data_IF_116929535181
#
_entry.id   IF_116929535181
#
_cell.length_a   1.000
_cell.length_b   1.000
_cell.length_c   1.000
_cell.angle_alpha   90.00
_cell.angle_beta   90.00
_cell.angle_gamma   90.00
#
_symmetry.space_group_name_H-M   'P 1'
#
loop_
_entity.id
_entity.type
_entity.pdbx_description
1 polymer ?
#
# COMPACT_ATOMS: atom_id res chain seq x y z
N UNK A 1 0.74 8.26 -26.46
CA UNK A 1 -0.02 9.10 -26.38
C UNK A 1 -1.50 9.05 -26.73
N UNK A 2 -2.28 8.15 -26.56
CA UNK A 2 -3.44 8.43 -26.73
C UNK A 2 -4.44 8.66 -25.45
N UNK A 3 -3.14 8.42 -24.09
CA UNK A 3 -4.00 8.71 -22.50
C UNK A 3 -3.58 9.97 -23.11
N UNK A 4 -2.84 10.41 -23.25
CA UNK A 4 -2.49 12.07 -23.16
C UNK A 4 -3.42 13.09 -23.74
N UNK A 5 -3.58 12.54 -25.03
CA UNK A 5 -4.30 13.61 -26.24
C UNK A 5 -6.19 13.24 -26.48
N UNK A 6 -6.76 12.00 -25.66
CA UNK A 6 -8.38 11.33 -25.77
C UNK A 6 -8.76 12.54 -25.82
N UNK A 7 -8.60 13.69 -24.53
CA UNK A 7 -9.86 15.07 -24.29
C UNK A 7 -10.36 15.82 -26.20
N UNK A 8 -8.74 16.05 -26.55
CA UNK A 8 -8.69 16.74 -27.88
C UNK A 8 -9.69 16.87 -28.88
N UNK A 9 -10.11 18.10 -29.25
CA UNK A 9 -11.24 18.13 -30.35
C UNK A 9 -10.87 16.83 -31.63
N UNK A 10 -9.91 17.13 -32.18
CA UNK A 10 -9.47 15.76 -33.19
C UNK A 10 -8.92 14.18 -32.67
N UNK A 11 -9.50 13.76 -31.90
CA UNK A 11 -9.05 12.76 -31.24
C UNK A 11 -10.32 11.91 -31.37
N UNK A 12 -10.46 10.61 -31.76
CA UNK A 12 -11.31 9.60 -31.42
C UNK A 12 -12.20 9.34 -30.40
N UNK A 13 -11.56 10.05 -29.32
CA UNK A 13 -12.05 9.43 -28.37
C UNK A 13 -12.71 10.70 -27.50
N UNK A 14 -12.63 11.98 -28.19
CA UNK A 14 -12.98 13.05 -27.11
C UNK A 14 -14.51 12.96 -26.71
N UNK A 15 -15.45 11.91 -27.52
CA UNK A 15 -16.87 12.35 -27.35
C UNK A 15 -17.00 11.13 -25.78
N UNK A 16 -15.98 10.48 -24.90
CA UNK A 16 -15.87 10.06 -24.04
C UNK A 16 -16.10 10.78 -22.72
N UNK A 17 -17.12 10.38 -21.59
CA UNK A 17 -16.85 11.62 -20.27
C UNK A 17 -16.06 10.96 -19.44
N UNK A 18 -14.78 10.10 -19.82
CA UNK A 18 -14.35 9.72 -18.74
C UNK A 18 -13.06 8.66 -19.24
N UNK A 19 -11.63 8.85 -18.85
CA UNK A 19 -10.80 7.66 -19.11
C UNK A 19 -10.20 7.02 -17.84
N UNK A 20 -10.09 5.41 -18.27
CA UNK A 20 -9.77 4.40 -17.50
C UNK A 20 -8.41 4.18 -17.52
N UNK A 21 -7.50 3.85 -16.99
CA UNK A 21 -6.27 3.31 -17.35
C UNK A 21 -5.83 2.86 -16.13
N UNK A 22 -5.92 1.32 -16.15
CA UNK A 22 -5.58 0.66 -15.41
C UNK A 22 -4.49 -0.56 -15.86
N UNK A 23 -3.43 -1.46 -14.81
CA UNK A 23 -2.51 -2.15 -15.89
C UNK A 23 -1.04 -2.44 -14.24
N UNK A 24 -0.21 -2.75 -14.94
CA UNK A 24 1.12 -2.57 -14.07
C UNK A 24 1.31 -1.58 -13.28
N UNK A 25 2.30 -2.22 -12.35
CA UNK A 25 2.83 -1.05 -11.65
C UNK A 25 4.16 -0.23 -12.35
N UNK A 26 4.34 0.64 -12.42
CA UNK A 26 5.48 1.37 -12.81
C UNK A 26 5.53 1.40 -14.56
N UNK A 27 3.73 1.32 -14.72
CA UNK A 27 4.50 1.38 -15.94
C UNK A 27 3.76 2.85 -16.97
N UNK A 28 4.09 3.79 -16.20
CA UNK A 28 4.04 5.47 -16.28
C UNK A 28 2.42 5.66 -16.07
N UNK A 29 1.64 5.36 -15.80
CA UNK A 29 0.02 5.79 -15.78
C UNK A 29 -0.33 6.93 -14.81
N UNK A 30 0.23 7.09 -13.85
CA UNK A 30 -0.13 8.59 -13.12
C UNK A 30 0.56 9.33 -13.90
N UNK A 31 2.02 9.81 -14.15
CA UNK A 31 2.08 10.67 -14.93
C UNK A 31 1.35 11.07 -16.08
N UNK A 32 1.35 9.99 -16.78
CA UNK A 32 0.52 10.18 -18.26
C UNK A 32 -0.96 11.23 -17.89
N UNK A 33 -1.84 10.45 -17.09
CA UNK A 33 -3.13 10.46 -16.65
C UNK A 33 -2.92 12.26 -16.21
N UNK A 34 -1.85 12.43 -15.09
CA UNK A 34 -1.79 13.83 -14.41
C UNK A 34 -1.52 14.66 -15.42
N UNK A 35 -0.58 14.49 -16.47
CA UNK A 35 -0.23 15.92 -17.83
C UNK A 35 -1.34 15.95 -18.74
N UNK A 36 -2.25 14.79 -18.88
CA UNK A 36 -3.49 14.64 -19.54
C UNK A 36 -4.52 15.62 -18.92
N UNK A 37 -4.47 15.32 -17.49
CA UNK A 37 -5.60 16.15 -16.51
C UNK A 37 -5.42 17.69 -16.92
N UNK A 38 -4.31 18.06 -16.47
CA UNK A 38 -3.70 19.17 -16.54
C UNK A 38 -3.88 20.31 -17.57
N UNK A 39 -3.53 19.77 -18.87
CA UNK A 39 -3.20 20.13 -20.38
C UNK A 39 -4.63 20.27 -20.73
N UNK A 40 -5.88 19.38 -20.25
CA UNK A 40 -7.39 19.07 -20.53
C UNK A 40 -7.89 20.56 -19.78
N UNK A 41 -7.40 20.73 -18.34
CA UNK A 41 -8.13 21.51 -17.61
C UNK A 41 -7.81 23.16 -18.58
N UNK A 42 -6.46 23.55 -18.38
CA UNK A 42 -6.03 24.83 -18.70
C UNK A 42 -6.08 24.95 -20.39
N UNK A 43 -6.76 24.44 -21.30
CA UNK A 43 -7.01 24.36 -22.26
C UNK A 43 -8.60 24.47 -22.60
N UNK A 44 -9.42 24.16 -21.76
CA UNK A 44 -10.83 24.21 -21.81
C UNK A 44 -11.18 24.68 -20.75
N UNK A 45 -10.87 25.51 -19.59
CA UNK A 45 -11.52 26.33 -18.34
C UNK A 45 -10.19 27.57 -17.94
N UNK A 46 -10.89 28.38 -17.40
CA UNK A 46 -10.73 29.06 -16.94
C UNK A 46 -11.16 29.77 -15.62
N UNK A 47 -10.04 30.17 -14.55
CA UNK A 47 -10.95 30.42 -13.12
C UNK A 47 -11.65 29.23 -12.18
N UNK A 48 -11.52 28.00 -12.83
CA UNK A 48 -12.48 26.68 -12.11
C UNK A 48 -11.60 25.81 -11.38
N UNK A 49 -12.90 25.34 -10.87
CA UNK A 49 -11.80 24.38 -9.16
C UNK A 49 -11.87 22.64 -10.11
N UNK A 50 -11.08 22.11 -9.99
CA UNK A 50 -10.43 20.41 -10.26
C UNK A 50 -9.71 20.09 -8.39
N UNK A 51 -10.35 18.65 -9.03
CA UNK A 51 -10.31 17.97 -7.86
C UNK A 51 -8.50 16.73 -7.93
N UNK A 52 -7.45 16.77 -7.37
CA UNK A 52 -6.78 15.72 -7.51
C UNK A 52 -7.16 14.85 -6.00
N UNK A 53 -7.08 13.63 -6.33
CA UNK A 53 -7.60 12.57 -5.48
C UNK A 53 -6.81 11.46 -5.02
N UNK A 54 -6.57 10.89 -4.23
CA UNK A 54 -5.44 9.65 -3.79
C UNK A 54 -5.67 9.12 -2.42
N UNK A 55 -5.68 7.98 -2.31
CA UNK A 55 -5.65 7.42 -0.59
C UNK A 55 -5.23 8.29 0.07
N UNK A 56 -4.53 9.04 0.73
CA UNK A 56 -3.85 10.26 1.42
C UNK A 56 -3.39 10.99 0.77
N UNK A 57 -3.53 12.77 1.21
CA UNK A 57 -2.79 13.49 1.01
C UNK A 57 -1.07 13.54 0.55
N UNK A 58 -0.65 12.91 1.77
CA UNK A 58 0.84 12.62 1.75
C UNK A 58 1.30 11.36 0.49
N UNK A 59 0.35 10.41 0.13
CA UNK A 59 1.00 9.79 -0.99
C UNK A 59 0.27 10.45 -2.33
N UNK A 60 -0.60 11.64 -2.86
CA UNK A 60 -0.79 12.20 -3.43
C UNK A 60 0.00 13.16 -3.69
N UNK A 61 0.54 13.98 -2.96
CA UNK A 61 1.80 14.79 -3.03
C UNK A 61 3.02 14.01 -3.54
N UNK A 62 3.18 13.27 -2.87
CA UNK A 62 4.60 11.83 -3.03
C UNK A 62 4.73 11.81 -4.68
N UNK A 63 3.72 11.30 -5.10
CA UNK A 63 3.39 10.72 -6.43
C UNK A 63 2.66 11.05 -7.49
N UNK A 64 2.46 12.42 -7.15
CA UNK A 64 1.29 12.73 -8.14
C UNK A 64 2.69 14.54 -8.37
N UNK A 65 1.91 15.39 -7.31
CA UNK A 65 2.14 17.08 -7.25
C UNK A 65 3.72 16.85 -7.35
N UNK A 66 4.66 16.20 -6.58
CA UNK A 66 5.54 16.50 -6.43
C UNK A 66 6.79 15.94 -7.89
N UNK A 67 5.82 15.01 -8.73
CA UNK A 67 6.57 14.19 -9.97
C UNK A 67 5.88 15.07 -11.27
N UNK A 68 4.84 16.10 -11.44
CA UNK A 68 4.16 16.20 -12.03
C UNK A 68 4.96 17.90 -12.33
N UNK A 69 4.51 18.49 -11.19
CA UNK A 69 4.80 20.08 -10.87
C UNK A 69 6.48 20.90 -11.99
N UNK A 70 7.66 19.94 -11.47
CA UNK A 70 8.96 20.35 -12.63
C UNK A 70 8.60 20.07 -13.60
N UNK A 71 7.89 19.03 -14.31
CA UNK A 71 7.31 18.81 -15.72
C UNK A 71 6.22 19.81 -16.80
N UNK A 72 5.48 20.57 -15.59
CA UNK A 72 4.52 21.48 -16.18
C UNK A 72 5.35 22.72 -16.37
N UNK A 73 6.29 23.01 -15.29
CA UNK A 73 7.14 23.80 -15.39
C UNK A 73 8.32 24.33 -16.34
N UNK A 74 8.62 22.90 -17.02
CA UNK A 74 9.65 22.81 -18.23
C UNK A 74 8.39 23.13 -19.41
N UNK A 75 7.41 22.88 -19.36
CA UNK A 75 6.39 23.21 -20.17
C UNK A 75 5.79 24.94 -20.38
N UNK A 76 6.17 25.24 -19.41
CA UNK A 76 6.15 26.81 -19.57
C UNK A 76 4.44 27.25 -18.66
N UNK A 77 4.34 25.92 -17.95
CA UNK A 77 3.05 26.55 -17.07
C UNK A 77 3.83 27.16 -15.91
N UNK A 78 3.01 28.27 -15.50
CA UNK A 78 3.10 28.77 -13.70
C UNK A 78 2.04 27.85 -12.69
N UNK A 79 3.07 27.22 -11.90
CA UNK A 79 2.15 26.70 -10.64
C UNK A 79 3.00 26.83 -9.27
N UNK A 80 1.71 27.87 -8.29
CA UNK A 80 1.61 27.89 -7.39
C UNK A 80 0.95 26.92 -6.09
N UNK A 81 2.37 26.14 -5.01
CA UNK A 81 1.43 25.29 -4.34
C UNK A 81 1.16 26.00 -3.14
N UNK A 82 0.02 25.70 -2.30
CA UNK A 82 -0.10 26.50 -1.01
C UNK A 82 -0.58 25.05 -0.18
N UNK A 83 0.66 24.49 0.81
CA UNK A 83 0.25 23.80 1.39
C UNK A 83 -0.73 23.46 3.00
N UNK A 84 -0.54 24.98 3.10
CA UNK A 84 -1.98 25.00 4.03
C UNK A 84 -3.60 24.13 3.74
N UNK A 85 -3.65 25.09 2.54
CA UNK A 85 -4.96 24.86 1.79
C UNK A 85 -4.66 23.53 1.07
N UNK A 86 -4.16 22.41 1.02
CA UNK A 86 -4.27 21.05 0.12
C UNK A 86 -4.49 22.20 -1.21
N UNK A 87 -3.79 22.56 -2.28
CA UNK A 87 -4.11 23.62 -3.34
C UNK A 87 -3.07 23.62 -3.76
N UNK A 88 -3.50 23.64 -5.58
CA UNK A 88 -2.49 24.05 -6.64
C UNK A 88 -2.77 24.65 -7.30
N UNK A 89 -3.05 25.83 -7.92
CA UNK A 89 -2.94 26.71 -8.59
C UNK A 89 -1.68 27.00 -9.82
N UNK A 90 -2.50 26.56 -10.84
CA UNK A 90 -1.98 26.46 -12.56
C UNK A 90 -2.25 27.34 -13.17
N UNK A 91 -1.21 28.24 -13.50
CA UNK A 91 -1.49 29.54 -14.81
C UNK A 91 -0.84 28.91 -16.09
N UNK A 92 -1.93 28.91 -17.35
CA UNK A 92 -1.24 28.82 -18.13
C UNK A 92 -1.79 29.61 -19.59
N UNK A 93 -1.32 30.28 -20.71
CA UNK A 93 -2.19 30.91 -21.32
C UNK A 93 -3.03 32.30 -20.68
N UNK A 94 -2.67 32.89 -19.60
CA UNK A 94 -3.79 33.64 -18.94
C UNK A 94 -5.09 32.86 -18.29
N UNK A 95 -4.81 31.66 -18.69
CA UNK A 95 -6.39 30.79 -17.72
C UNK A 95 -5.61 29.95 -16.42
N UNK A 96 -6.13 30.59 -15.26
CA UNK A 96 -6.07 30.28 -13.89
C UNK A 96 -6.78 29.31 -13.20
N UNK A 97 -6.30 27.78 -12.82
CA UNK A 97 -7.45 27.50 -12.25
C UNK A 97 -6.64 26.10 -11.05
N UNK A 98 -7.77 26.01 -10.27
CA UNK A 98 -7.27 25.35 -8.03
C UNK A 98 -7.68 24.28 -8.65
N UNK A 99 -6.58 23.33 -8.13
CA UNK A 99 -6.55 21.74 -8.63
C UNK A 99 -5.88 21.52 -6.36
N UNK A 100 -7.22 21.66 -5.83
CA UNK A 100 -7.89 20.54 -4.92
C UNK A 100 -7.13 19.60 -4.06
N UNK A 101 -6.29 19.31 -3.29
CA UNK A 101 -6.07 17.68 -2.99
C UNK A 101 -6.93 16.99 -2.13
N UNK A 102 -7.12 15.95 -2.05
CA UNK A 102 -8.28 14.87 -1.28
C UNK A 102 -7.49 13.64 -1.04
N UNK A 103 -7.59 13.12 0.08
CA UNK A 103 -7.04 12.09 0.62
C UNK A 103 -8.34 10.92 0.61
N UNK A 104 -8.41 9.97 -0.11
CA UNK A 104 -9.81 9.04 0.54
C UNK A 104 -9.32 7.76 1.12
N UNK A 105 -8.99 8.22 2.39
CA UNK A 105 -8.48 7.07 3.21
C UNK A 105 -9.89 5.99 3.77
N UNK A 106 -10.71 6.45 3.92
CA UNK A 106 -11.97 6.18 4.88
C UNK A 106 -13.53 6.54 4.36
N UNK A 107 -14.64 6.04 4.79
CA UNK A 107 -15.84 6.44 4.55
C UNK A 107 -16.26 8.01 4.93
N UNK A 108 -15.59 8.45 5.86
CA UNK A 108 -15.59 9.57 6.51
C UNK A 108 -15.09 10.61 5.64
N UNK A 109 -14.15 10.19 4.90
CA UNK A 109 -13.19 11.15 3.62
C UNK A 109 -14.08 11.88 2.77
N UNK A 110 -15.40 11.01 2.21
CA UNK A 110 -16.61 11.75 1.36
C UNK A 110 -17.11 13.21 1.81
N UNK A 111 -17.08 13.64 3.16
CA UNK A 111 -17.56 14.96 3.54
C UNK A 111 -16.70 15.37 3.29
N UNK A 112 -15.38 15.64 2.88
CA UNK A 112 -13.97 16.63 2.48
C UNK A 112 -14.40 17.16 1.44
N UNK A 113 -15.15 16.26 0.45
CA UNK A 113 -15.24 16.78 -0.58
C UNK A 113 -16.57 17.37 -1.13
N UNK A 114 -17.85 17.50 -0.14
CA UNK A 114 -18.91 18.17 -0.17
C UNK A 114 -19.25 19.37 0.10
N UNK A 115 -19.92 20.05 -0.93
CA UNK A 115 -20.11 21.67 -1.21
C UNK A 115 -19.37 22.27 -2.05
N UNK A 116 -18.40 21.29 -3.11
CA UNK A 116 -17.45 21.92 -4.15
C UNK A 116 -18.38 21.71 -5.57
N UNK A 117 -18.25 22.72 -6.05
CA UNK A 117 -18.59 22.76 -7.75
C UNK A 117 -17.16 21.95 -8.69
N UNK A 118 -16.90 20.97 -9.46
CA UNK A 118 -15.79 20.51 -10.25
C UNK A 118 -16.23 20.99 -11.47
N UNK A 119 -15.03 21.30 -12.33
CA UNK A 119 -14.74 21.19 -13.53
C UNK A 119 -14.39 19.67 -14.29
N UNK A 120 -13.94 18.75 -12.91
CA UNK A 120 -13.18 17.50 -13.34
C UNK A 120 -12.58 17.16 -12.06
N UNK A 121 -11.84 15.53 -12.54
CA UNK A 121 -11.32 14.80 -11.33
C UNK A 121 -10.43 14.19 -11.87
N UNK A 122 -9.50 13.97 -11.23
CA UNK A 122 -8.51 13.23 -11.40
C UNK A 122 -8.14 11.76 -10.11
N UNK A 123 -8.32 10.59 -10.37
CA UNK A 123 -8.57 10.01 -9.17
C UNK A 123 -7.28 8.98 -9.34
N UNK A 124 -5.90 9.06 -8.60
CA UNK A 124 -4.52 8.38 -8.58
C UNK A 124 -5.09 7.12 -7.48
N UNK A 125 -4.54 5.75 -7.89
CA UNK A 125 -5.23 4.40 -7.16
C UNK A 125 -6.38 4.69 -7.03
N UNK A 126 -7.62 4.85 -7.93
CA UNK A 126 -8.98 4.84 -7.09
C UNK A 126 -9.66 3.70 -6.77
N UNK A 127 -8.54 2.37 -6.46
CA UNK A 127 -8.88 0.72 -6.21
C UNK A 127 -9.04 0.95 -4.59
N UNK A 128 -7.95 1.68 -4.29
CA UNK A 128 -7.68 2.00 -3.47
C UNK A 128 -8.43 2.93 -2.24
N UNK A 129 -9.62 3.36 -2.78
CA UNK A 129 -10.19 4.86 -2.36
C UNK A 129 -11.70 3.79 -2.54
N UNK A 130 -12.70 4.23 -1.11
CA UNK A 130 -14.24 3.80 -0.53
C UNK A 130 -14.89 4.08 -1.56
N UNK A 131 -15.76 3.64 -2.01
CA UNK A 131 -16.82 3.61 -3.23
C UNK A 131 -17.40 5.04 -3.04
N UNK A 132 -17.75 5.14 -1.72
CA UNK A 132 -18.69 6.73 -0.92
C UNK A 132 -17.72 7.43 -1.37
N UNK A 133 -16.12 7.73 -1.21
CA UNK A 133 -15.78 8.75 -1.39
C UNK A 133 -15.42 9.12 -2.92
N UNK A 134 -15.68 8.35 -4.08
CA UNK A 134 -15.20 8.31 -5.15
C UNK A 134 -16.63 8.76 -5.96
N UNK A 135 -18.14 8.00 -5.30
CA UNK A 135 -18.76 8.68 -6.18
C UNK A 135 -19.28 10.07 -5.24
N UNK A 136 -18.79 10.79 -4.45
CA UNK A 136 -18.73 11.96 -4.01
C UNK A 136 -18.56 12.56 -4.78
N UNK A 137 -16.83 12.55 -5.24
CA UNK A 137 -16.22 12.98 -6.11
C UNK A 137 -16.82 13.65 -7.27
N UNK A 138 -17.50 12.11 -8.00
CA UNK A 138 -17.89 12.47 -9.32
C UNK A 138 -19.41 12.99 -9.34
N UNK A 139 -20.16 13.21 -8.13
CA UNK A 139 -21.15 14.01 -7.95
C UNK A 139 -21.00 15.39 -7.91
N UNK A 140 -19.69 16.01 -7.59
CA UNK A 140 -19.29 17.60 -7.41
C UNK A 140 -18.51 17.99 -8.92
N UNK A 141 -18.65 16.97 -10.25
CA UNK A 141 -18.42 17.50 -11.07
C UNK A 141 -19.47 18.05 -12.38
N UNK A 142 -19.89 18.96 -12.17
CA UNK A 142 -21.14 19.53 -12.05
C UNK A 142 -21.28 20.54 -13.26
N UNK A 143 -20.16 21.24 -13.57
CA UNK A 143 -19.20 22.01 -14.74
C UNK A 143 -19.78 21.37 -16.11
N UNK A 144 -20.47 22.58 -16.87
CA UNK A 144 -20.54 21.60 -18.40
C UNK A 144 -19.27 21.73 -19.35
N UNK A 145 -19.08 20.51 -19.68
CA UNK A 145 -17.95 19.60 -20.20
C UNK A 145 -16.98 18.82 -19.41
N UNK A 146 -17.21 18.50 -17.97
CA UNK A 146 -16.57 18.10 -16.80
C UNK A 146 -16.43 16.80 -17.24
N UNK A 147 -15.32 16.27 -17.33
CA UNK A 147 -14.51 15.10 -17.37
C UNK A 147 -13.86 14.37 -16.20
N UNK A 148 -13.63 13.06 -16.55
CA UNK A 148 -13.39 12.37 -15.24
C UNK A 148 -12.18 11.46 -15.93
N UNK A 149 -10.88 11.39 -14.86
CA UNK A 149 -9.75 10.21 -14.94
C UNK A 149 -9.73 9.62 -13.65
N UNK A 150 -9.65 8.35 -14.08
CA UNK A 150 -9.46 7.80 -12.97
C UNK A 150 -7.77 6.36 -13.31
N UNK A 151 -7.15 5.83 -12.82
CA UNK A 151 -6.13 5.37 -12.76
C UNK A 151 -5.74 4.53 -11.72
N UNK A 152 -5.41 2.95 -11.81
CA UNK A 152 -4.95 2.19 -10.60
C UNK A 152 -4.74 0.47 -11.27
N UNK A 153 -3.94 0.57 -9.86
CA UNK A 153 -3.20 -0.86 -10.33
C UNK A 153 -4.71 -1.91 -10.11
N UNK A 154 -4.47 -3.38 -10.76
CA UNK A 154 -5.61 -4.02 -10.69
C UNK A 154 -5.49 -4.84 -9.14
N UNK A 155 -6.88 -5.35 -8.62
CA UNK A 155 -6.89 -5.76 -7.07
C UNK A 155 -7.98 -7.00 -7.61
N UNK A 156 -8.89 -7.34 -6.52
CA UNK A 156 -9.32 -8.37 -6.81
C UNK A 156 -10.44 -8.62 -7.95
N UNK A 157 -11.30 -9.35 -8.63
CA UNK A 157 -12.34 -9.64 -9.90
C UNK A 157 -13.06 -8.67 -9.47
N UNK A 158 -13.74 -9.02 -8.12
CA UNK A 158 -14.95 -8.65 -7.71
C UNK A 158 -14.85 -7.41 -7.15
N UNK A 159 -13.75 -6.96 -6.91
CA UNK A 159 -14.04 -5.63 -6.46
C UNK A 159 -14.71 -4.04 -7.26
N UNK A 160 -14.97 -3.79 -6.11
CA UNK A 160 -16.21 -2.44 -6.97
C UNK A 160 -15.75 -1.75 -8.36
N UNK A 161 -14.56 -1.12 -8.17
CA UNK A 161 -14.28 -0.33 -9.41
C UNK A 161 -14.51 -1.47 -10.65
N UNK A 162 -13.80 -2.56 -10.31
CA UNK A 162 -13.68 -3.25 -11.76
C UNK A 162 -15.41 -3.61 -12.17
N UNK A 163 -16.10 -3.85 -11.03
CA UNK A 163 -17.51 -4.31 -11.43
C UNK A 163 -18.46 -3.52 -11.80
N UNK A 164 -18.20 -2.10 -11.51
CA UNK A 164 -18.94 -1.32 -11.54
C UNK A 164 -18.78 -0.09 -12.58
N UNK A 165 -17.21 0.06 -13.11
CA UNK A 165 -16.49 0.91 -14.00
C UNK A 165 -15.79 0.04 -15.40
N UNK A 166 -14.83 -0.74 -15.09
CA UNK A 166 -14.19 -1.50 -16.03
C UNK A 166 -15.22 -2.21 -16.91
N UNK A 167 -15.69 -3.05 -16.15
CA UNK A 167 -16.99 -4.10 -17.10
C UNK A 167 -17.81 -3.19 -17.61
N UNK A 168 -18.63 -2.10 -17.17
CA UNK A 168 -19.27 -1.76 -17.63
C UNK A 168 -18.81 0.35 -18.38
N UNK A 169 -17.81 -0.30 -18.78
CA UNK A 169 -16.91 1.20 -19.77
C UNK A 169 -18.10 1.60 -20.37
N UNK A 170 -18.48 0.91 -21.34
CA UNK A 170 -19.42 1.43 -22.48
C UNK A 170 -20.39 1.70 -22.52
N UNK A 171 -21.29 1.20 -20.86
CA UNK A 171 -22.57 1.97 -20.45
C UNK A 171 -22.22 3.37 -19.90
N UNK A 172 -21.08 3.40 -19.30
CA UNK A 172 -20.61 4.76 -18.44
C UNK A 172 -19.67 6.04 -19.60
N UNK A 173 -19.56 5.54 -20.73
CA UNK A 173 -18.63 6.29 -21.68
C UNK A 173 -17.84 6.76 -21.11
N UNK A 174 -16.87 5.41 -20.95
CA UNK A 174 -15.24 5.63 -20.37
C UNK A 174 -14.43 5.14 -21.49
N UNK A 175 -13.56 5.95 -21.88
CA UNK A 175 -11.99 5.44 -22.89
C UNK A 175 -11.28 4.41 -21.99
N UNK A 176 -11.19 3.42 -21.94
CA UNK A 176 -10.27 2.30 -21.52
C UNK A 176 -9.11 2.04 -22.42
N UNK A 177 -7.66 1.80 -21.10
CA UNK A 177 -6.75 1.54 -21.71
C UNK A 177 -6.11 0.38 -20.31
N UNK A 178 -5.25 -0.37 -21.07
CA UNK A 178 -4.36 -1.29 -20.58
C UNK A 178 -2.97 -0.91 -19.97
N UNK A 179 -2.54 -0.99 -19.13
CA UNK A 179 -0.77 -0.17 -19.30
C UNK A 179 -0.09 -1.81 -19.00
N UNK A 180 0.68 -2.37 -19.57
CA UNK A 180 2.05 -2.95 -18.70
C UNK A 180 3.16 -2.25 -18.64
N UNK A 181 4.12 -2.91 -18.15
CA UNK A 181 5.61 -2.44 -17.78
C UNK A 181 6.40 -1.81 -19.65
N UNK A 182 6.03 -2.27 -19.88
CA UNK A 182 6.11 -2.14 -21.23
C UNK A 182 6.09 -0.82 -22.10
N UNK A 183 5.08 -0.31 -21.89
CA UNK A 183 4.53 0.73 -22.16
C UNK A 183 5.20 2.19 -21.83
N UNK A 184 6.05 1.49 -20.17
CA UNK A 184 6.98 3.13 -19.84
C UNK A 184 8.31 3.21 -20.64
N UNK A 185 8.51 3.91 -21.41
CA UNK A 185 10.01 4.02 -21.72
C UNK A 185 11.47 4.07 -20.92
N UNK A 186 11.40 4.45 -20.22
CA UNK A 186 12.03 4.98 -19.13
C UNK A 186 12.73 3.07 -18.36
N UNK A 187 11.72 2.07 -18.43
CA UNK A 187 12.26 1.16 -17.55
C UNK A 187 13.40 0.20 -18.40
N UNK A 188 14.52 -0.18 -18.30
CA UNK A 188 15.33 -0.74 -18.45
C UNK A 188 14.58 -2.41 -18.64
N UNK A 189 14.87 -2.99 -19.32
CA UNK A 189 14.75 -4.66 -18.94
C UNK A 189 15.71 -5.53 -18.14
N UNK A 190 16.46 -4.84 -17.34
CA UNK A 190 17.13 -5.03 -16.04
C UNK A 190 16.09 -4.83 -14.81
N UNK A 191 15.59 -3.36 -14.88
CA UNK A 191 14.80 -3.14 -13.64
C UNK A 191 13.30 -4.38 -13.95
N UNK A 192 12.85 -4.36 -15.29
CA UNK A 192 11.79 -5.13 -15.68
C UNK A 192 11.69 -6.64 -15.17
N UNK A 193 13.41 -7.02 -15.43
CA UNK A 193 13.54 -8.59 -14.46
C UNK A 193 13.28 -9.04 -12.96
N UNK A 194 13.68 -7.37 -12.24
CA UNK A 194 13.93 -7.39 -10.76
C UNK A 194 12.71 -7.24 -10.16
N UNK A 195 11.49 -6.31 -11.34
CA UNK A 195 10.20 -6.67 -10.88
C UNK A 195 9.49 -8.05 -10.87
N UNK A 196 9.56 -8.95 -12.13
CA UNK A 196 9.01 -10.28 -12.55
C UNK A 196 9.81 -11.22 -11.31
N UNK A 197 10.84 -11.13 -11.15
CA UNK A 197 11.27 -11.87 -9.52
C UNK A 197 10.60 -11.46 -8.09
N UNK A 198 10.72 -10.15 -8.02
CA UNK A 198 10.07 -9.38 -6.73
C UNK A 198 8.75 -10.08 -6.34
N UNK A 199 7.85 -10.41 -7.41
CA UNK A 199 6.71 -10.46 -7.07
C UNK A 199 5.87 -12.21 -7.59
N UNK A 200 5.20 -12.62 -6.73
CA UNK A 200 4.87 -14.15 -7.03
C UNK A 200 3.43 -14.20 -7.08
N UNK A 201 2.29 -15.91 -7.33
CA UNK A 201 1.43 -15.72 -7.43
C UNK A 201 0.67 -14.73 -7.95
N UNK A 202 -0.58 -14.25 -7.34
CA UNK A 202 -1.56 -12.72 -7.29
C UNK A 202 -1.01 -11.54 -7.50
N UNK A 203 -0.13 -11.47 -6.69
CA UNK A 203 0.94 -10.30 -6.78
C UNK A 203 1.68 -10.01 -8.17
N UNK A 204 2.14 -10.99 -8.51
CA UNK A 204 3.00 -11.02 -10.05
C UNK A 204 1.90 -10.77 -10.90
N UNK A 205 0.75 -11.49 -10.86
CA UNK A 205 -0.25 -11.29 -11.82
C UNK A 205 -0.60 -9.96 -12.02
N UNK A 206 -0.99 -9.12 -10.50
CA UNK A 206 -1.73 -7.81 -10.60
C UNK A 206 -0.41 -7.02 -10.84
N UNK A 207 0.48 -7.30 -10.47
CA UNK A 207 1.32 -5.63 -10.43
C UNK A 207 2.25 -5.86 -11.46
N UNK A 208 2.64 -7.17 -11.90
CA UNK A 208 3.95 -7.18 -12.88
C UNK A 208 2.90 -7.55 -14.49
N UNK A 209 2.09 -8.35 -14.71
CA UNK A 209 0.96 -8.28 -16.01
C UNK A 209 -0.31 -7.41 -16.25
N UNK A 210 -0.18 -6.45 -14.87
CA UNK A 210 -1.24 -5.84 -14.51
C UNK A 210 -3.00 -6.30 -14.97
N UNK A 211 -3.14 -7.69 -14.09
CA UNK A 211 -4.52 -8.37 -14.37
C UNK A 211 -5.08 -8.51 -13.41
N UNK A 212 -6.51 -8.25 -13.28
CA UNK A 212 -7.39 -8.39 -12.35
C UNK A 212 -7.97 -10.02 -11.85
N UNK A 213 -7.09 -10.66 -10.58
CA UNK A 213 -7.22 -11.62 -10.43
C UNK A 213 -7.29 -11.96 -8.91
N UNK A 214 -7.68 -12.86 -8.49
CA UNK A 214 -8.14 -13.33 -7.06
C UNK A 214 -6.48 -13.98 -6.03
N UNK A 215 -6.62 -13.62 -5.26
CA UNK A 215 -5.61 -14.54 -4.45
C UNK A 215 -6.37 -15.76 -3.93
N UNK A 216 -5.34 -16.69 -4.31
CA UNK A 216 -5.65 -17.77 -3.65
C UNK A 216 -4.57 -19.10 -3.35
N UNK A 217 -4.78 -20.34 -2.32
CA UNK A 217 -3.84 -21.01 -1.91
C UNK A 217 -3.61 -20.91 -0.90
N UNK A 218 -2.18 -20.75 -0.59
CA UNK A 218 -1.58 -20.42 0.32
C UNK A 218 -0.82 -18.94 0.19
N UNK A 219 -0.73 -18.40 1.29
CA UNK A 219 -0.50 -16.71 1.56
C UNK A 219 1.06 -16.34 0.61
N UNK A 220 1.81 -17.55 1.85
CA UNK A 220 3.46 -17.19 1.38
C UNK A 220 4.21 -18.73 0.85
N UNK A 221 3.75 -18.69 -0.83
CA UNK A 221 4.44 -19.81 -1.39
C UNK A 221 5.63 -20.38 -1.90
N UNK A 222 6.39 -18.86 -1.48
CA UNK A 222 7.46 -18.76 -1.23
C UNK A 222 8.33 -19.41 -0.35
N UNK A 223 7.74 -19.54 0.59
CA UNK A 223 8.86 -19.93 2.17
C UNK A 223 9.18 -21.54 1.66
N UNK A 224 10.17 -21.40 1.67
CA UNK A 224 10.76 -23.31 2.38
C UNK A 224 11.24 -23.52 3.14
N UNK A 225 11.51 -24.41 4.25
CA UNK A 225 12.26 -24.82 5.40
C UNK A 225 13.82 -24.67 4.93
N UNK A 226 14.11 -25.60 3.23
CA UNK A 226 15.82 -25.28 3.63
C UNK A 226 15.66 -24.00 3.10
N UNK A 227 15.19 -22.86 2.90
CA UNK A 227 15.96 -21.93 2.75
C UNK A 227 15.64 -20.82 3.50
N UNK A 228 14.87 -21.21 4.42
CA UNK A 228 14.25 -19.54 5.45
C UNK A 228 14.67 -20.39 6.92
N UNK A 229 14.87 -21.76 7.28
CA UNK A 229 14.85 -22.17 8.60
C UNK A 229 16.42 -22.43 8.41
N UNK A 230 16.91 -22.02 9.23
CA UNK A 230 18.25 -22.11 9.91
C UNK A 230 18.84 -21.63 11.48
N UNK A 231 19.88 -22.30 11.36
CA UNK A 231 20.81 -21.94 12.75
C UNK A 231 20.93 -20.47 13.06
N UNK A 232 20.26 -19.68 13.77
CA UNK A 232 20.74 -18.50 13.82
C UNK A 232 22.23 -18.08 14.29
N UNK A 233 22.59 -17.08 13.84
CA UNK A 233 24.11 -16.53 14.46
C UNK A 233 24.14 -16.67 16.17
N UNK A 234 25.20 -16.74 16.76
CA UNK A 234 25.54 -16.54 18.21
C UNK A 234 25.16 -15.33 18.89
N UNK A 235 25.53 -14.03 18.06
CA UNK A 235 25.67 -12.89 18.17
C UNK A 235 24.64 -11.99 16.95
N UNK A 236 24.06 -10.64 17.58
CA UNK A 236 23.33 -9.81 16.83
C UNK A 236 23.63 -8.37 17.39
N UNK A 237 23.81 -7.59 16.66
CA UNK A 237 23.69 -6.23 16.71
C UNK A 237 22.85 -5.64 17.42
N UNK A 238 21.41 -5.78 17.31
CA UNK A 238 20.00 -5.06 17.45
C UNK A 238 19.21 -6.49 17.68
N UNK A 239 18.11 -6.19 19.03
CA UNK A 239 17.11 -6.93 19.08
C UNK A 239 15.36 -6.40 19.36
N UNK A 240 14.43 -7.04 18.60
CA UNK A 240 12.80 -6.41 19.16
C UNK A 240 12.28 -7.54 19.26
N UNK A 241 11.15 -7.46 19.68
CA UNK A 241 10.02 -8.66 19.64
C UNK A 241 8.92 -7.82 19.10
N UNK A 242 7.87 -8.76 18.41
CA UNK A 242 6.91 -8.54 18.13
C UNK A 242 5.59 -9.58 18.81
N UNK A 243 4.37 -8.84 18.46
CA UNK A 243 3.62 -9.70 19.46
C UNK A 243 2.24 -9.42 18.63
N UNK A 244 1.79 -10.41 18.44
CA UNK A 244 0.36 -10.67 18.30
C UNK A 244 -0.70 -11.20 19.33
N UNK A 245 -1.12 -10.62 19.73
CA UNK A 245 -1.90 -10.34 21.30
C UNK A 245 -3.06 -10.95 21.44
N UNK A 246 -3.51 -11.95 21.84
CA UNK A 246 -4.94 -12.60 21.95
C UNK A 246 -5.12 -13.11 23.54
N UNK A 247 -6.54 -12.46 23.74
CA UNK A 247 -6.81 -13.54 24.92
C UNK A 247 -7.44 -14.69 25.08
N UNK A 248 -8.12 -14.78 24.01
CA UNK A 248 -9.02 -16.09 23.81
C UNK A 248 -8.26 -16.95 22.52
N UNK A 249 -7.93 -16.18 21.63
CA UNK A 249 -7.50 -16.70 20.39
C UNK A 249 -5.24 -16.39 21.10
N UNK A 250 -4.77 -17.65 20.12
CA UNK A 250 -3.45 -17.69 20.71
C UNK A 250 -2.92 -15.95 20.31
N UNK A 251 -1.63 -16.29 21.02
CA UNK A 251 -0.95 -15.45 21.47
C UNK A 251 0.22 -15.32 20.52
N UNK A 252 1.06 -15.14 20.06
CA UNK A 252 2.50 -15.26 19.50
C UNK A 252 3.49 -14.05 19.24
N UNK A 253 4.53 -14.01 20.21
CA UNK A 253 5.60 -13.18 20.44
C UNK A 253 6.65 -14.15 19.54
N UNK A 254 7.44 -12.88 18.95
CA UNK A 254 8.59 -13.38 18.03
C UNK A 254 10.14 -12.63 18.52
N UNK A 255 11.05 -12.94 19.17
CA UNK A 255 12.09 -12.59 19.41
C UNK A 255 13.53 -12.40 17.76
N UNK A 256 13.60 -11.47 17.48
CA UNK A 256 14.28 -10.69 16.11
C UNK A 256 15.66 -10.89 17.01
N UNK A 257 16.44 -10.88 15.87
CA UNK A 257 18.26 -10.29 16.09
C UNK A 257 18.59 -10.15 14.44
N UNK A 258 19.02 -8.43 14.20
CA UNK A 258 20.08 -8.29 13.60
C UNK A 258 20.90 -9.06 13.33
N UNK A 259 21.84 -9.52 12.47
CA UNK A 259 23.16 -10.02 11.77
C UNK A 259 23.47 -9.69 10.26
N UNK A 260 24.53 -8.77 10.19
CA UNK A 260 24.60 -8.70 8.15
C UNK A 260 23.73 -8.04 7.81
N UNK A 261 22.91 -7.41 8.47
CA UNK A 261 21.79 -7.08 7.60
C UNK A 261 20.59 -7.85 7.46
N UNK A 262 20.35 -9.10 7.99
CA UNK A 262 19.49 -9.96 7.91
C UNK A 262 18.76 -10.01 9.22
N UNK A 263 17.62 -10.36 9.56
CA UNK A 263 16.82 -10.42 10.57
C UNK A 263 16.49 -12.33 10.72
N UNK A 264 16.20 -12.16 11.78
CA UNK A 264 16.79 -13.74 12.39
C UNK A 264 15.49 -13.61 13.55
N UNK A 265 14.27 -14.36 13.22
CA UNK A 265 13.32 -15.03 14.54
C UNK A 265 14.01 -16.05 15.09
N UNK A 266 14.32 -16.04 16.19
CA UNK A 266 15.74 -16.76 17.44
C UNK A 266 14.47 -17.37 17.92
N UNK A 267 13.53 -17.00 18.60
CA UNK A 267 12.74 -18.17 19.55
C UNK A 267 11.55 -17.43 19.27
N UNK A 268 10.41 -18.23 19.65
CA UNK A 268 9.11 -17.83 19.42
C UNK A 268 8.45 -18.16 20.96
N UNK A 269 7.37 -17.00 21.60
CA UNK A 269 6.64 -17.93 22.19
C UNK A 269 4.75 -17.76 21.83
N UNK A 270 4.66 -19.32 22.09
CA UNK A 270 3.18 -19.31 21.38
C UNK A 270 2.22 -20.18 23.02
N UNK A 271 1.24 -19.15 22.38
CA UNK A 271 0.03 -19.85 23.62
C UNK A 271 -1.12 -19.80 23.02
N UNK A 272 -1.75 -21.08 22.91
CA UNK A 272 -3.01 -21.41 22.35
C UNK A 272 -3.99 -21.45 23.61
N UNK A 273 -4.66 -20.59 24.05
CA UNK A 273 -5.64 -20.87 25.73
C UNK A 273 -6.84 -21.96 25.00
N UNK A 274 -6.88 -22.11 23.70
CA UNK A 274 -8.13 -23.34 23.69
C UNK A 274 -7.46 -24.65 24.00
N UNK A 275 -6.08 -24.80 23.26
CA UNK A 275 -5.33 -26.28 23.39
C UNK A 275 -4.50 -26.24 25.02
N UNK A 276 -4.42 -25.26 26.11
CA UNK A 276 -3.98 -25.39 27.42
C UNK A 276 -5.27 -25.40 28.10
N UNK A 277 -6.88 -25.57 27.62
CA UNK A 277 -7.31 -25.39 28.62
C UNK A 277 -7.67 -24.28 29.41
N UNK A 278 -6.72 -23.05 29.23
CA UNK A 278 -7.14 -21.94 30.14
C UNK A 278 -6.37 -20.51 29.49
N UNK A 279 -6.64 -19.30 30.11
CA UNK A 279 -6.66 -18.14 29.53
C UNK A 279 -5.30 -17.54 30.56
N UNK A 280 -4.67 -16.62 30.04
CA UNK A 280 -3.48 -16.10 30.71
C UNK A 280 -4.09 -14.42 30.97
N UNK A 281 -3.45 -14.03 32.17
CA UNK A 281 -3.88 -12.44 32.22
C UNK A 281 -2.17 -12.03 31.32
N UNK A 282 -2.86 -10.29 31.16
CA UNK A 282 -1.84 -9.36 30.56
C UNK A 282 -0.66 -10.07 31.77
N UNK A 283 -0.30 -9.91 32.86
CA UNK A 283 0.87 -10.00 33.45
C UNK A 283 1.60 -11.24 33.15
N UNK A 284 0.67 -12.09 33.49
CA UNK A 284 1.34 -13.74 32.76
C UNK A 284 2.07 -13.75 31.49
N UNK A 285 1.02 -12.83 30.15
CA UNK A 285 1.73 -12.65 29.12
C UNK A 285 2.87 -11.77 29.17
N UNK A 286 2.71 -10.80 30.16
CA UNK A 286 4.47 -10.06 30.43
C UNK A 286 5.43 -10.82 30.86
N UNK A 287 5.23 -11.72 31.75
CA UNK A 287 6.37 -12.64 32.35
C UNK A 287 6.80 -13.31 31.33
N UNK A 288 5.80 -13.88 30.36
CA UNK A 288 6.58 -14.76 29.33
C UNK A 288 7.43 -14.07 28.46
N UNK A 289 6.80 -12.78 27.80
CA UNK A 289 7.53 -11.96 27.05
C UNK A 289 9.24 -11.31 27.67
N UNK A 290 8.82 -11.16 29.45
CA UNK A 290 10.07 -11.03 30.01
C UNK A 290 11.15 -12.38 30.15
N UNK A 291 11.03 -13.50 29.72
CA UNK A 291 11.39 -14.64 29.97
C UNK A 291 12.19 -15.06 28.85
N UNK A 292 11.09 -14.57 27.40
CA UNK A 292 11.65 -14.29 26.05
C UNK A 292 12.81 -13.54 25.56
N UNK A 293 12.43 -12.20 26.37
CA UNK A 293 13.37 -11.13 26.07
C UNK A 293 14.92 -11.67 27.23
N UNK A 294 15.16 -12.21 27.99
CA UNK A 294 15.95 -12.88 28.57
C UNK A 294 16.69 -11.63 29.87
N UNK A 295 18.01 -11.67 29.27
CA UNK A 295 18.95 -10.27 29.68
C UNK A 295 19.23 -9.47 27.91
N UNK A 296 18.38 -9.83 27.24
CA UNK A 296 18.46 -9.27 26.13
C UNK A 296 18.47 -7.94 25.99
N UNK A 297 19.17 -6.88 25.23
CA UNK A 297 18.81 -5.75 24.73
C UNK A 297 17.82 -5.29 24.13
N UNK A 298 16.73 -5.46 24.36
CA UNK A 298 15.86 -5.57 23.32
C UNK A 298 14.92 -3.93 23.29
N UNK A 299 15.13 -3.16 21.93
CA UNK A 299 15.22 -1.88 21.59
C UNK A 299 14.14 -1.99 21.76
N UNK A 300 12.95 -2.14 21.36
CA UNK A 300 11.50 -2.07 21.40
C UNK A 300 10.67 -3.49 21.30
N UNK A 301 9.49 -3.53 21.79
CA UNK A 301 8.34 -4.29 21.41
C UNK A 301 7.43 -3.98 20.58
N UNK A 302 7.14 -4.61 19.42
CA UNK A 302 5.67 -4.16 18.51
C UNK A 302 4.67 -4.79 18.98
N UNK A 303 3.47 -3.86 19.03
CA UNK A 303 2.38 -5.04 19.61
C UNK A 303 0.81 -4.17 19.08
N UNK A 304 -0.02 -5.39 18.00
CA UNK A 304 -1.38 -4.70 17.83
C UNK A 304 -1.62 -3.54 18.31
N UNK A 305 -1.79 -2.09 17.51
CA UNK A 305 -2.89 -1.49 18.46
C UNK A 305 -4.38 -1.55 19.26
N UNK A 306 -4.80 -2.91 19.10
CA UNK A 306 -6.28 -2.95 19.01
C UNK A 306 -5.82 -3.72 21.11
N UNK A 307 -4.75 -4.85 21.22
CA UNK A 307 -4.21 -4.20 22.22
C UNK A 307 -3.99 -3.90 23.24
N UNK A 308 -4.47 -2.65 23.52
CA UNK A 308 -4.46 -1.68 24.56
C UNK A 308 -3.97 -2.15 25.82
N UNK A 309 -4.85 -2.94 26.50
CA UNK A 309 -4.76 -3.26 27.60
C UNK A 309 -2.72 -3.93 28.18
N UNK A 310 -2.70 -4.36 27.01
CA UNK A 310 -1.04 -5.15 27.14
C UNK A 310 -0.12 -4.29 26.49
N UNK A 311 -0.45 -3.31 25.83
CA UNK A 311 0.46 -2.37 25.79
C UNK A 311 1.09 -1.66 26.65
N UNK A 312 -0.36 -1.20 27.95
CA UNK A 312 -0.34 -0.34 29.08
C UNK A 312 0.57 -1.11 29.90
N UNK A 313 0.21 -2.70 30.03
CA UNK A 313 1.14 -3.79 30.99
C UNK A 313 2.43 -3.56 30.70
N UNK A 314 2.95 -3.46 29.62
CA UNK A 314 4.49 -3.56 29.37
C UNK A 314 4.73 -1.97 29.73
N UNK A 315 4.33 -0.97 29.46
CA UNK A 315 4.72 0.61 29.63
C UNK A 315 4.79 0.67 31.19
N UNK A 316 3.69 0.38 32.12
CA UNK A 316 3.88 0.35 33.48
C UNK A 316 5.01 -0.56 33.91
N UNK A 317 5.39 -0.90 34.39
CA UNK A 317 6.90 -1.89 34.19
C UNK A 317 8.05 -1.15 34.00
N UNK A 318 8.28 -0.52 32.41
CA UNK A 318 9.06 0.74 31.94
C UNK A 318 10.53 -0.21 31.46
N UNK A 319 10.34 -1.58 31.09
CA UNK A 319 11.26 -2.37 30.93
C UNK A 319 11.80 -2.23 29.70
N UNK A 320 10.02 -2.15 28.50
CA UNK A 320 10.71 -2.09 27.50
C UNK A 320 10.14 -1.06 26.48
N UNK A 321 10.45 -0.17 25.38
CA UNK A 321 9.81 1.05 24.48
C UNK A 321 8.68 -0.55 23.79
N UNK A 322 7.58 0.35 24.17
CA UNK A 322 6.36 -0.10 23.19
C UNK A 322 6.52 0.66 22.34
N UNK A 323 5.97 -0.37 20.40
CA UNK A 323 6.11 0.65 19.67
C UNK A 323 4.57 0.30 18.90
N UNK A 324 3.31 0.44 18.45
CA UNK A 324 2.01 0.24 17.99
C UNK A 324 2.18 0.13 16.80
N UNK A 325 1.77 -1.55 16.21
CA UNK A 325 2.38 -1.92 14.92
C UNK A 325 1.79 -1.62 13.49
N UNK A 326 2.14 -1.50 12.38
CA UNK A 326 1.57 -0.69 11.07
C UNK A 326 0.90 -2.49 10.49
N UNK A 327 -0.40 -2.54 11.11
CA UNK A 327 -1.20 -3.30 11.17
C UNK A 327 -2.00 -4.01 9.29
N UNK A 328 -2.05 -3.46 8.33
CA UNK A 328 -2.65 -3.47 7.24
C UNK A 328 -2.45 -4.85 6.76
N UNK A 329 -3.04 -5.31 6.56
CA UNK A 329 -3.14 -7.22 6.09
C UNK A 329 -2.24 -7.17 4.70
N UNK A 330 -2.70 -6.57 3.95
CA UNK A 330 -3.01 -6.70 2.29
C UNK A 330 -1.08 -5.94 2.31
N UNK A 331 -0.59 -5.33 2.35
CA UNK A 331 0.73 -4.28 2.02
C UNK A 331 1.55 -4.98 3.25
N UNK A 332 0.97 -5.60 4.17
CA UNK A 332 2.12 -6.22 5.05
C UNK A 332 2.37 -8.01 4.91
N UNK A 333 1.34 -7.96 3.89
CA UNK A 333 1.99 -9.97 3.62
C UNK A 333 2.29 -9.57 2.02
N UNK A 334 2.21 -8.87 1.47
CA UNK A 334 3.07 -8.04 0.51
C UNK A 334 4.56 -8.02 0.97
N UNK A 335 5.17 -7.04 1.84
CA UNK A 335 6.45 -6.73 2.49
C UNK A 335 6.78 -7.99 3.11
N UNK A 336 6.20 -9.05 3.84
CA UNK A 336 6.91 -10.25 4.43
C UNK A 336 7.08 -10.98 3.29
N UNK A 337 6.53 -11.37 2.04
CA UNK A 337 6.78 -12.08 0.93
C UNK A 337 8.00 -11.70 0.11
N UNK A 338 8.42 -10.08 -0.19
CA UNK A 338 9.04 -9.44 -0.19
C UNK A 338 10.45 -10.12 0.57
N UNK A 339 10.25 -10.15 1.74
CA UNK A 339 11.83 -9.97 2.41
C UNK A 339 12.08 -11.73 2.72
N UNK A 340 11.14 -12.55 2.37
CA UNK A 340 11.29 -14.09 2.67
C UNK A 340 11.88 -14.33 1.21
N UNK A 341 11.29 -13.40 -0.03
CA UNK A 341 12.17 -13.82 -1.37
C UNK A 341 13.35 -13.53 -1.69
N UNK A 342 13.61 -12.56 -0.70
CA UNK A 342 15.10 -11.39 -0.84
C UNK A 342 16.37 -12.38 0.57
N UNK A 343 15.38 -13.00 0.85
CA UNK A 343 16.50 -14.01 2.14
C UNK A 343 16.63 -12.83 3.67
N UNK A 344 15.45 -11.65 3.88
CA UNK A 344 15.76 -10.54 4.38
C UNK A 344 15.75 -11.00 5.92
N UNK A 345 14.64 -12.30 6.18
CA UNK A 345 14.14 -13.05 7.17
C UNK A 345 14.38 -14.15 7.38
N UNK A 346 15.39 -14.67 8.28
CA UNK A 346 15.41 -16.27 8.43
C UNK A 346 13.95 -16.58 9.90
N UNK A 347 14.46 -17.55 10.34
CA UNK A 347 13.68 -18.69 11.30
C UNK A 347 14.88 -19.61 12.03
N UNK A 348 14.70 -19.71 13.14
CA UNK A 348 15.56 -20.62 14.30
C UNK A 348 14.45 -21.92 13.61
N UNK A 349 15.06 -23.03 13.64
CA UNK A 349 14.37 -24.31 13.88
C UNK A 349 12.99 -24.50 15.36
N UNK A 350 14.14 -23.58 16.29
CA UNK A 350 12.90 -23.62 17.30
C UNK A 350 11.57 -22.27 17.14
N UNK A 351 11.75 -21.90 16.45
CA UNK A 351 10.20 -21.41 15.83
C UNK A 351 9.20 -22.38 15.38
N UNK A 352 8.70 -23.49 16.00
CA UNK A 352 8.23 -24.60 15.22
C UNK A 352 6.60 -24.24 14.86
N UNK A 353 5.56 -22.78 15.94
CA UNK A 353 4.49 -22.98 15.46
C UNK A 353 4.56 -22.03 14.33
N UNK A 354 5.42 -20.61 13.99
CA UNK A 354 5.63 -20.32 12.89
C UNK A 354 6.17 -21.17 11.58
N UNK A 355 6.96 -22.01 11.99
CA UNK A 355 7.23 -22.89 10.62
C UNK A 355 6.19 -23.38 10.44
N UNK A 356 5.02 -23.83 10.92
CA UNK A 356 3.63 -24.83 11.02
C UNK A 356 2.78 -23.70 10.09
N UNK A 357 2.58 -22.65 10.73
CA UNK A 357 1.71 -21.27 10.25
C UNK A 357 1.93 -21.02 8.49
N UNK A 358 3.28 -21.10 8.55
CA UNK A 358 3.69 -20.85 7.18
C UNK A 358 3.09 -21.78 6.26
N UNK A 359 3.20 -23.06 6.73
CA UNK A 359 2.36 -24.63 5.90
C UNK A 359 0.79 -23.83 5.26
N UNK A 360 0.59 -23.56 6.76
CA UNK A 360 -1.24 -23.60 6.95
C UNK A 360 -2.15 -22.36 6.80
N UNK A 361 -1.22 -20.97 6.44
CA UNK A 361 -1.89 -19.81 6.45
C UNK A 361 -2.01 -19.76 4.86
N UNK A 362 -3.85 -19.68 4.46
CA UNK A 362 -4.33 -19.50 3.31
C UNK A 362 -5.14 -18.11 3.09
N UNK A 363 -5.76 -17.84 2.09
CA UNK A 363 -6.18 -16.75 1.78
C UNK A 363 -7.69 -17.53 1.43
N UNK A 364 -8.81 -16.69 1.92
CA UNK A 364 -10.08 -16.67 1.93
C UNK A 364 -10.77 -17.52 0.61
N UNK A 365 -11.39 -18.39 0.56
CA UNK A 365 -12.06 -18.38 -0.87
C UNK A 365 -13.46 -18.37 -0.91
N UNK A 366 -13.89 -17.73 -1.91
CA UNK A 366 -15.14 -17.15 -2.33
C UNK A 366 -15.30 -15.65 -1.57
N UNK A 367 -14.50 -14.93 -1.22
CA UNK A 367 -14.78 -13.62 -0.66
C UNK A 367 -14.65 -12.64 -1.78
N UNK A 368 -15.53 -11.67 -1.85
CA UNK A 368 -15.76 -10.48 -2.64
C UNK A 368 -14.24 -9.83 -2.57
N UNK A 369 -13.28 -9.72 -2.17
CA UNK A 369 -12.10 -9.12 -1.82
C UNK A 369 -10.95 -9.47 -1.35
N UNK A 370 -9.74 -9.37 -0.87
CA UNK A 370 -8.50 -10.49 -0.66
C UNK A 370 -8.93 -10.52 0.79
N UNK A 371 -8.89 -11.15 1.45
CA UNK A 371 -8.65 -11.82 2.89
C UNK A 371 -7.78 -13.06 3.15
N UNK A 372 -7.74 -13.07 4.30
CA UNK A 372 -7.06 -14.01 4.80
C UNK A 372 -7.86 -15.11 5.68
N UNK A 373 -7.67 -16.34 5.34
CA UNK A 373 -8.62 -17.34 6.78
C UNK A 373 -7.82 -16.36 8.26
N UNK A 374 -8.76 -16.58 9.43
CA UNK A 374 -8.74 -16.49 10.65
C UNK A 374 -8.36 -17.56 11.73
N UNK A 375 -7.45 -18.18 10.75
CA UNK A 375 -6.88 -19.49 11.75
C UNK A 375 -5.44 -19.94 11.06
N UNK A 376 -4.18 -19.59 12.18
CA UNK A 376 -3.16 -20.39 11.75
C UNK A 376 -2.46 -18.83 11.35
N UNK A 377 -2.72 -17.73 11.78
CA UNK A 377 -2.13 -16.44 11.04
C UNK A 377 -1.57 -15.76 12.53
N UNK A 378 -1.43 -16.11 13.79
CA UNK A 378 -0.74 -15.78 14.81
C UNK A 378 0.61 -15.33 14.79
N UNK A 379 1.19 -16.53 14.19
CA UNK A 379 2.87 -15.55 14.27
C UNK A 379 2.69 -15.35 12.72
N UNK A 380 2.23 -15.36 11.65
CA UNK A 380 2.23 -14.73 10.49
C UNK A 380 1.88 -13.00 10.80
N UNK A 381 0.77 -13.06 11.64
CA UNK A 381 0.27 -11.61 12.31
C UNK A 381 1.51 -10.76 12.95
N UNK A 382 2.27 -11.52 13.81
CA UNK A 382 2.98 -10.74 14.29
C UNK A 382 4.43 -10.58 13.63
N UNK A 383 4.61 -11.45 12.69
CA UNK A 383 6.10 -11.81 11.53
C UNK A 383 5.88 -9.71 10.35
N UNK A 384 4.36 -9.89 10.40
CA UNK A 384 3.62 -8.77 9.94
C UNK A 384 3.99 -7.37 10.46
N UNK A 385 3.77 -7.98 11.96
CA UNK A 385 3.78 -6.41 12.34
C UNK A 385 5.30 -5.93 12.53
N UNK A 386 6.40 -6.63 12.81
CA UNK A 386 7.39 -6.84 12.74
C UNK A 386 7.90 -6.34 11.38
N UNK A 387 7.87 -6.68 10.19
CA UNK A 387 7.92 -6.44 9.36
C UNK A 387 8.00 -4.93 8.50
N UNK A 388 6.47 -5.09 8.94
CA UNK A 388 6.15 -3.59 8.63
C UNK A 388 6.48 -2.25 9.37
N UNK A 389 6.54 -2.39 10.71
CA UNK A 389 6.97 -1.61 11.42
C UNK A 389 8.40 -1.13 11.53
N UNK A 390 9.43 -2.27 11.43
CA UNK A 390 10.98 -2.00 11.66
C UNK A 390 11.40 -2.12 10.65
N UNK A 391 11.16 -2.67 9.69
CA UNK A 391 11.97 -2.93 8.75
C UNK A 391 11.70 -1.62 7.45
N UNK A 392 10.44 -1.11 7.21
CA UNK A 392 9.85 0.16 6.40
C UNK A 392 11.01 0.99 6.88
N UNK A 393 11.33 1.50 7.98
CA UNK A 393 11.67 2.67 8.42
C UNK A 393 13.13 2.83 7.68
N UNK A 394 13.90 1.43 7.74
CA UNK A 394 15.55 1.62 7.05
C UNK A 394 15.25 1.91 5.76
N UNK A 395 13.80 1.51 4.54
CA UNK A 395 13.90 2.10 3.25
C UNK A 395 13.92 2.79 2.89
N UNK A 396 13.61 3.67 3.29
CA UNK A 396 12.41 5.31 3.38
C UNK A 396 13.59 6.39 3.51
N UNK A 397 14.83 5.67 4.36
CA UNK A 397 16.41 6.60 4.14
C UNK A 397 17.31 6.27 2.87
N UNK A 398 16.55 5.23 2.51
CA UNK A 398 17.78 4.93 1.21
C UNK A 398 16.89 5.65 -0.09
N UNK A 399 16.25 6.07 -0.21
CA UNK A 399 15.58 6.03 -1.71
C UNK A 399 15.94 7.61 -1.65
N UNK A 400 16.05 8.55 -1.16
CA UNK A 400 16.61 10.13 -1.19
C UNK A 400 17.77 9.89 -1.95
N UNK A 401 18.97 9.74 -1.99
CA UNK A 401 20.07 9.82 -2.77
C UNK A 401 20.31 9.27 -3.85
N UNK A 402 19.35 9.16 -4.69
CA UNK A 402 19.34 8.70 -6.13
C UNK A 402 18.89 9.30 -7.27
N UNK A 403 18.17 10.41 -6.88
CA UNK A 403 17.71 11.23 -7.26
C UNK A 403 18.45 12.46 -7.88
N UNK A 404 19.40 12.82 -7.14
CA UNK A 404 20.46 13.94 -6.87
C UNK A 404 21.38 14.03 -7.96
N UNK A 405 21.54 13.08 -8.70
CA UNK A 405 22.61 12.90 -9.25
C UNK A 405 22.62 12.58 -10.75
N UNK A 406 22.27 13.44 -11.69
CA UNK A 406 22.38 13.32 -13.35
C UNK A 406 21.97 14.95 -13.59
N UNK A 407 23.09 15.72 -13.42
CA UNK A 407 23.22 16.62 -14.34
C UNK A 407 24.00 16.01 -15.88
#
# INVERSE_FOLDING_TARGET
MKALCWWMPESPFCAYDAIICDGAVRSGKTLCMSVSFIAWAVSGFSDCSFALCGKTIASLRRNVVTVILPVLRELGFECNEKHSKNLVEITYGGAVNRFYLFGGKDEGSAALIQGMTLAGVLLDEVALMPRSFVEQALARCSVEGSKLWFNCNPEHPMHWFHEEWIKKRDEKNCFYLHFTMKDNPSLTPSIIRRYEKLYSGAFYERFVLGRWVAAQGCVYPMFSQEKHVVQPPESFERYYISCDYGTVNPSSFGLWGENGGKWYRIKEYYFNSRTEGRQKTDGEHYDALCELAGSLPVEAVVVDPSAASFMECIRRDGRFRVIPAKNDVIDGIRRVSDCLKEQKIMFSPECRDTIKEFGLYRWEENSAKDSVRKENDHAMDDIRYFVSTVLTKQDDSGFFALAAKRR
#
